data_IF_898698720912
#
_entry.id   IF_898698720912
#
_cell.length_a   1.000
_cell.length_b   1.000
_cell.length_c   1.000
_cell.angle_alpha   90.00
_cell.angle_beta   90.00
_cell.angle_gamma   90.00
#
_symmetry.space_group_name_H-M   'P 1'
#
loop_
_entity.id
_entity.type
_entity.pdbx_description
1 polymer ?
#
# COMPACT_ATOMS: atom_id res chain seq x y z
N UNK A 1 -3.61 -2.42 50.25
CA UNK A 1 -4.45 -3.76 49.92
C UNK A 1 -3.06 -4.20 49.26
N UNK A 2 -2.85 -5.55 48.94
CA UNK A 2 -1.43 -6.24 48.72
C UNK A 2 -1.98 -6.79 47.36
N UNK A 3 -0.86 -6.38 46.75
CA UNK A 3 -0.35 -6.58 44.96
C UNK A 3 -0.81 -8.22 44.39
N UNK A 4 -0.76 -8.71 45.69
CA UNK A 4 -1.07 -10.31 45.42
C UNK A 4 -2.68 -10.41 45.20
N UNK A 5 -3.25 -9.65 46.38
CA UNK A 5 -4.44 -10.19 46.33
C UNK A 5 -5.52 -9.34 44.68
N UNK A 6 -4.93 -8.32 44.36
CA UNK A 6 -4.87 -7.82 43.43
C UNK A 6 -5.11 -8.53 42.30
N UNK A 7 -3.84 -9.42 41.80
CA UNK A 7 -3.84 -10.28 41.04
C UNK A 7 -4.44 -11.95 41.64
N UNK A 8 -4.76 -11.99 41.75
CA UNK A 8 -5.48 -12.93 42.17
C UNK A 8 -7.11 -12.98 41.71
N UNK A 9 -7.73 -12.24 41.95
CA UNK A 9 -8.98 -11.53 41.61
C UNK A 9 -8.58 -11.27 40.41
N UNK A 10 -8.16 -10.06 39.27
CA UNK A 10 -7.85 -10.26 38.02
C UNK A 10 -7.76 -11.62 37.29
N UNK A 11 -6.85 -12.69 37.79
CA UNK A 11 -7.19 -13.95 37.43
C UNK A 11 -8.32 -14.64 36.99
N UNK A 12 -8.98 -14.25 38.51
CA UNK A 12 -10.76 -15.12 38.57
C UNK A 12 -11.06 -14.04 37.84
N UNK A 13 -11.07 -12.57 37.35
CA UNK A 13 -12.00 -12.38 36.02
C UNK A 13 -11.66 -12.35 34.81
N UNK A 14 -10.30 -12.74 34.69
CA UNK A 14 -10.08 -13.21 33.19
C UNK A 14 -10.46 -14.57 32.89
N UNK A 15 -10.52 -15.34 33.85
CA UNK A 15 -10.90 -16.71 33.70
C UNK A 15 -12.55 -16.40 33.27
N UNK A 16 -13.12 -16.06 33.98
CA UNK A 16 -14.72 -15.70 33.86
C UNK A 16 -14.98 -15.16 32.48
N UNK A 17 -14.00 -14.40 31.80
CA UNK A 17 -14.34 -13.75 30.36
C UNK A 17 -13.92 -14.56 29.59
N UNK A 18 -13.07 -15.94 29.79
CA UNK A 18 -12.77 -16.41 28.84
C UNK A 18 -13.26 -17.27 28.54
N UNK A 19 -14.44 -17.97 30.11
CA UNK A 19 -15.39 -18.72 30.04
C UNK A 19 -16.67 -17.85 29.16
N UNK A 20 -17.37 -16.83 29.35
CA UNK A 20 -18.21 -16.40 28.58
C UNK A 20 -18.24 -15.67 26.92
N UNK A 21 -16.79 -15.40 26.56
CA UNK A 21 -16.51 -14.82 25.69
C UNK A 21 -15.01 -15.48 24.72
N UNK A 22 -14.78 -16.63 25.18
CA UNK A 22 -14.16 -17.86 24.55
C UNK A 22 -12.51 -17.48 25.49
N UNK A 23 -11.87 -18.44 24.70
CA UNK A 23 -10.41 -18.63 24.86
C UNK A 23 -9.73 -17.25 24.45
N UNK A 24 -8.91 -16.34 24.57
CA UNK A 24 -8.17 -15.56 23.83
C UNK A 24 -8.64 -14.05 23.93
N UNK A 25 -10.57 -13.94 24.36
CA UNK A 25 -10.74 -12.92 24.43
C UNK A 25 -10.31 -11.78 25.18
N UNK A 26 -9.40 -11.72 26.16
CA UNK A 26 -8.41 -11.43 26.95
C UNK A 26 -7.06 -11.66 26.94
N UNK A 27 -6.27 -11.09 27.11
CA UNK A 27 -4.80 -11.73 27.35
C UNK A 27 -3.36 -10.53 27.82
N UNK A 28 -2.68 -11.11 28.18
CA UNK A 28 -1.68 -9.54 28.41
C UNK A 28 -0.47 -9.61 27.41
N UNK A 29 -0.35 -7.88 26.49
CA UNK A 29 0.26 -7.46 25.99
C UNK A 29 1.93 -8.35 25.83
N UNK A 30 2.61 -8.43 26.57
CA UNK A 30 3.80 -9.04 26.34
C UNK A 30 3.78 -10.66 26.38
N UNK A 31 2.78 -11.08 26.53
CA UNK A 31 2.40 -12.64 26.03
C UNK A 31 2.12 -12.43 24.80
N UNK A 32 1.44 -11.93 23.99
CA UNK A 32 0.76 -12.09 22.89
C UNK A 32 2.18 -11.36 21.80
N UNK A 33 3.37 -10.87 22.65
CA UNK A 33 4.29 -10.06 21.78
C UNK A 33 5.80 -11.14 21.73
N UNK A 34 5.35 -12.37 22.34
CA UNK A 34 6.16 -13.21 22.23
C UNK A 34 5.50 -14.70 21.42
N UNK A 35 4.64 -14.94 21.06
CA UNK A 35 3.67 -15.89 20.56
C UNK A 35 3.44 -15.08 19.25
N UNK A 36 3.26 -13.75 18.92
CA UNK A 36 3.21 -13.02 17.47
C UNK A 36 4.15 -12.96 17.35
N UNK A 37 5.08 -13.71 16.42
CA UNK A 37 6.57 -13.39 15.31
C UNK A 37 6.42 -11.87 14.84
N UNK A 38 6.79 -11.23 13.75
CA UNK A 38 6.84 -10.50 12.38
C UNK A 38 5.88 -10.69 12.12
N UNK A 39 5.15 -9.73 12.30
CA UNK A 39 4.24 -8.87 11.36
C UNK A 39 4.12 -10.16 10.17
N UNK A 40 3.40 -10.84 9.33
CA UNK A 40 3.58 -11.45 7.93
C UNK A 40 2.99 -9.92 6.99
N UNK A 41 3.58 -10.58 5.63
CA UNK A 41 3.76 -9.10 4.71
C UNK A 41 4.04 -9.57 3.38
N UNK A 42 3.22 -9.15 2.80
CA UNK A 42 3.50 -9.24 1.02
C UNK A 42 4.43 -7.96 1.02
N UNK A 43 5.24 -8.31 0.10
CA UNK A 43 6.10 -7.48 -0.61
C UNK A 43 5.40 -6.63 -1.84
N UNK A 44 5.64 -5.38 -2.05
CA UNK A 44 5.00 -4.00 -3.02
C UNK A 44 5.38 -4.55 -4.30
N UNK A 45 6.12 -5.15 -4.47
CA UNK A 45 7.43 -5.53 -5.54
C UNK A 45 8.18 -4.24 -5.89
N UNK A 46 8.19 -3.23 -5.02
CA UNK A 46 9.17 -2.76 -4.69
C UNK A 46 10.07 -2.31 -3.69
N UNK A 47 11.15 -2.64 -3.74
CA UNK A 47 12.07 -2.60 -2.52
C UNK A 47 12.31 -1.35 -1.77
N UNK A 48 12.01 -0.82 -2.16
CA UNK A 48 11.96 0.86 -1.52
C UNK A 48 11.03 1.32 -0.56
N UNK A 49 9.30 0.55 -1.06
CA UNK A 49 8.44 1.12 -0.89
C UNK A 49 8.25 -0.09 0.72
N UNK A 50 8.61 -1.67 0.41
CA UNK A 50 8.92 -2.77 1.02
C UNK A 50 9.88 -1.76 2.63
N UNK A 51 10.61 -1.17 2.25
CA UNK A 51 11.31 -0.31 3.03
C UNK A 51 11.08 1.00 4.17
N UNK A 52 10.37 1.51 3.19
CA UNK A 52 9.33 2.51 3.95
C UNK A 52 8.37 2.30 4.55
N UNK A 53 8.27 1.20 4.44
CA UNK A 53 6.59 0.39 5.20
C UNK A 53 7.61 0.04 6.69
N UNK A 54 8.32 -0.17 6.61
CA UNK A 54 9.40 -0.57 8.17
C UNK A 54 9.48 -2.24 8.83
N UNK A 55 8.39 -2.81 7.78
CA UNK A 55 7.82 -3.74 8.17
C UNK A 55 8.53 -4.86 6.81
N UNK A 56 9.25 -4.32 6.01
CA UNK A 56 9.37 -4.86 4.92
C UNK A 56 8.33 -5.51 3.83
N UNK A 57 7.14 -5.20 3.85
CA UNK A 57 5.85 -5.03 3.10
C UNK A 57 4.76 -4.61 3.57
N UNK A 58 3.67 -4.88 2.84
CA UNK A 58 2.04 -4.61 3.12
C UNK A 58 1.55 -5.75 4.46
N UNK A 59 1.11 -5.01 5.27
CA UNK A 59 0.64 -6.64 6.65
C UNK A 59 -0.44 -6.99 6.31
N UNK A 60 -0.37 -8.51 6.27
CA UNK A 60 -1.46 -9.25 6.67
C UNK A 60 -2.30 -9.01 7.64
N UNK A 61 -3.70 -9.30 7.11
CA UNK A 61 -5.16 -8.96 8.22
C UNK A 61 -5.05 -7.68 8.64
N UNK A 62 -5.39 -6.54 7.62
CA UNK A 62 -5.11 -5.61 7.49
C UNK A 62 -5.92 -4.84 6.40
N UNK A 63 -6.50 -3.42 6.50
CA UNK A 63 -7.12 -2.90 5.15
C UNK A 63 -5.74 -1.82 5.32
N UNK A 64 -5.57 -1.75 3.36
CA UNK A 64 -5.04 -0.65 3.08
C UNK A 64 -5.56 -0.01 2.15
N UNK A 65 -5.13 1.16 2.29
CA UNK A 65 -5.56 2.39 1.08
C UNK A 65 -4.65 2.77 0.40
N UNK A 66 -4.75 2.68 -0.88
CA UNK A 66 -4.10 2.95 -2.23
C UNK A 66 -4.69 3.97 -2.96
N UNK A 67 -4.09 5.40 -2.62
CA UNK A 67 -4.76 6.28 -3.24
C UNK A 67 -4.00 7.42 -4.32
N UNK A 68 -4.56 7.78 -5.40
CA UNK A 68 -3.87 9.43 -6.26
C UNK A 68 -4.47 9.24 -6.84
N UNK A 69 -4.12 10.17 -7.87
CA UNK A 69 -4.60 10.90 -9.48
C UNK A 69 -4.39 9.80 -10.32
N UNK A 70 -5.66 10.05 -11.30
CA UNK A 70 -5.64 9.36 -12.19
C UNK A 70 -4.40 8.98 -13.22
N UNK A 71 -4.26 7.98 -13.47
CA UNK A 71 -2.87 7.41 -13.98
C UNK A 71 -1.65 7.64 -13.65
N UNK A 72 -1.88 7.64 -12.30
CA UNK A 72 -0.80 7.50 -11.05
C UNK A 72 0.20 6.45 -10.97
N UNK A 73 -0.71 4.86 -11.32
CA UNK A 73 0.39 3.48 -10.95
C UNK A 73 -0.44 2.88 -9.71
N UNK A 74 -1.27 3.13 -9.83
CA UNK A 74 -2.37 2.60 -8.30
C UNK A 74 -2.69 0.99 -8.81
N UNK A 75 -3.16 0.76 -9.71
CA UNK A 75 -3.81 -0.73 -10.12
C UNK A 75 -1.98 -1.66 -10.41
N UNK A 76 -1.32 -0.94 -10.98
CA UNK A 76 -0.12 -0.88 -11.43
C UNK A 76 0.21 -1.84 -9.86
N UNK A 77 0.66 -0.84 -9.04
CA UNK A 77 1.33 -1.23 -7.79
C UNK A 77 0.35 -2.49 -6.92
N UNK A 78 -0.93 -1.96 -7.44
CA UNK A 78 -1.83 -3.42 -6.56
C UNK A 78 -1.71 -5.18 -7.07
N UNK A 79 -1.22 -4.95 -8.90
CA UNK A 79 -0.94 -6.25 -9.20
C UNK A 79 0.54 -6.67 -8.95
N UNK A 80 1.44 -5.52 -8.67
CA UNK A 80 2.33 -6.56 -8.10
C UNK A 80 2.51 -6.50 -6.96
N UNK A 81 1.62 -6.54 -5.88
CA UNK A 81 1.33 -6.89 -4.91
C UNK A 81 0.57 -8.58 -4.98
N UNK A 82 -0.22 -8.17 -5.42
CA UNK A 82 -0.87 -10.03 -5.90
C UNK A 82 0.16 -10.31 -6.92
N UNK A 83 0.69 -10.12 -7.72
CA UNK A 83 2.14 -11.02 -8.03
C UNK A 83 2.83 -11.95 -6.78
N UNK A 84 3.08 -10.82 -5.80
CA UNK A 84 4.35 -11.08 -4.93
C UNK A 84 2.88 -12.18 -4.03
N UNK A 85 2.05 -12.09 -3.80
CA UNK A 85 1.42 -12.99 -2.72
C UNK A 85 1.21 -14.54 -3.54
N UNK A 86 0.76 -14.52 -4.79
CA UNK A 86 0.66 -15.45 -5.55
C UNK A 86 2.04 -16.28 -5.52
N UNK A 87 3.42 -16.11 -5.80
CA UNK A 87 4.35 -16.31 -5.09
C UNK A 87 4.71 -16.99 -4.32
N UNK A 88 4.09 -16.22 -3.22
CA UNK A 88 4.16 -17.03 -1.84
C UNK A 88 2.67 -18.18 -1.41
N UNK A 89 2.49 -18.53 -2.74
CA UNK A 89 1.25 -19.88 -2.46
C UNK A 89 -0.08 -18.50 -1.81
N UNK A 90 -0.10 -17.07 -2.09
CA UNK A 90 -1.23 -16.93 -1.23
C UNK A 90 -2.77 -16.67 -2.81
N UNK A 91 -3.54 -17.09 -1.75
CA UNK A 91 -4.77 -16.91 -2.87
C UNK A 91 -5.76 -15.43 -3.24
N UNK A 92 -5.53 -14.60 -4.07
CA UNK A 92 -5.97 -13.75 -4.47
C UNK A 92 -6.93 -13.21 -5.05
N UNK A 93 -7.68 -12.34 -4.77
CA UNK A 93 -9.29 -12.11 -5.14
C UNK A 93 -9.24 -10.18 -5.58
N UNK A 94 -9.63 -10.16 -6.98
CA UNK A 94 -10.02 -8.84 -7.46
C UNK A 94 -11.50 -8.33 -7.32
N UNK A 95 -12.23 -7.14 -7.68
CA UNK A 95 -13.52 -7.06 -7.20
C UNK A 95 -12.87 -5.24 -8.20
N UNK A 96 -13.39 -5.59 -9.47
CA UNK A 96 -13.08 -4.75 -10.64
C UNK A 96 -14.19 -4.00 -10.89
N UNK A 97 -14.58 -3.06 -9.83
CA UNK A 97 -15.72 -2.34 -9.87
C UNK A 97 -15.53 -1.18 -11.25
N UNK A 98 -14.54 -0.91 -11.82
CA UNK A 98 -14.52 0.14 -12.65
C UNK A 98 -14.35 -1.19 -13.96
N UNK A 99 -14.66 -1.82 -13.98
CA UNK A 99 -14.73 -2.56 -15.66
C UNK A 99 -13.53 -2.60 -16.44
N UNK A 100 -12.49 -2.08 -15.95
CA UNK A 100 -11.06 -1.88 -16.29
C UNK A 100 -9.86 -2.73 -16.68
N UNK A 101 -9.91 -3.94 -15.67
CA UNK A 101 -8.99 -5.01 -15.26
C UNK A 101 -8.49 -5.29 -16.72
N UNK A 102 -7.31 -4.76 -17.26
CA UNK A 102 -6.36 -5.84 -18.55
C UNK A 102 -5.73 -7.00 -18.74
N UNK A 103 -6.31 -8.86 -18.33
CA UNK A 103 -5.45 -9.81 -18.09
C UNK A 103 -4.27 -9.69 -19.16
N UNK A 104 -4.30 -8.88 -19.70
CA UNK A 104 -2.83 -8.96 -20.93
C UNK A 104 -1.58 -8.41 -19.90
N UNK A 105 -2.13 -7.23 -19.46
CA UNK A 105 -0.93 -6.55 -18.39
C UNK A 105 -0.78 -7.06 -17.20
N UNK A 106 -2.02 -7.49 -16.22
CA UNK A 106 -1.88 -8.22 -15.37
C UNK A 106 -0.35 -9.44 -15.12
N UNK A 107 -0.71 -10.53 -16.72
CA UNK A 107 -0.19 -10.68 -16.79
C UNK A 107 1.17 -11.09 -17.09
N UNK A 108 1.81 -9.71 -17.53
CA UNK A 108 3.38 -8.89 -17.50
C UNK A 108 4.06 -8.63 -16.52
N UNK A 109 2.65 -8.28 -15.62
CA UNK A 109 3.25 -7.86 -14.11
C UNK A 109 3.67 -9.13 -13.44
N UNK A 110 3.57 -10.12 -13.87
CA UNK A 110 3.94 -11.52 -12.80
C UNK A 110 2.53 -12.15 -12.44
N UNK A 111 1.36 -11.05 -12.35
CA UNK A 111 -0.02 -12.31 -12.12
C UNK A 111 -0.50 -13.25 -12.76
N UNK A 112 -0.55 -14.24 -11.97
CA UNK A 112 -1.13 -16.00 -12.44
C UNK A 112 -2.65 -15.41 -12.45
N UNK A 113 -3.14 -15.26 -13.69
CA UNK A 113 -4.39 -14.67 -14.18
C UNK A 113 -5.42 -16.32 -14.04
N UNK A 114 -5.01 -17.36 -14.10
CA UNK A 114 -5.44 -18.47 -14.07
C UNK A 114 -6.10 -18.95 -12.57
N UNK A 115 -5.10 -18.27 -11.43
CA UNK A 115 -5.56 -18.31 -10.16
C UNK A 115 -6.04 -17.40 -9.31
N UNK A 116 -6.40 -16.50 -10.41
CA UNK A 116 -6.93 -14.95 -9.67
C UNK A 116 -8.63 -14.66 -10.20
N UNK A 117 -9.02 -14.85 -8.53
CA UNK A 117 -10.57 -14.47 -8.64
C UNK A 117 -11.00 -13.35 -9.18
N UNK A 118 -12.05 -13.00 -10.11
CA UNK A 118 -12.30 -11.68 -10.55
C UNK A 118 -13.68 -12.03 -10.21
N UNK A 119 -14.25 -10.91 -9.78
CA UNK A 119 -16.08 -9.78 -9.69
C UNK A 119 -16.00 -8.63 -10.04
N UNK A 120 -17.21 -8.35 -10.65
CA UNK A 120 -17.24 -7.39 -11.45
C UNK A 120 -18.78 -7.04 -11.27
N UNK A 121 -19.22 -6.83 -10.03
CA UNK A 121 -20.75 -6.26 -9.43
C UNK A 121 -20.77 -4.72 -10.00
N UNK A 122 -22.59 -4.82 -10.23
CA UNK A 122 -23.09 -4.05 -10.75
C UNK A 122 -23.36 -2.67 -9.52
N UNK A 123 -23.25 -2.98 -8.42
CA UNK A 123 -23.69 -2.16 -7.08
C UNK A 123 -22.82 -2.24 -6.14
N UNK A 124 -22.34 -1.20 -5.54
CA UNK A 124 -21.45 -1.00 -3.87
C UNK A 124 -21.41 -1.82 -2.87
N UNK A 125 -22.67 -2.14 -2.62
CA UNK A 125 -23.51 -3.22 -2.17
C UNK A 125 -23.09 -4.19 -2.33
N UNK A 126 -23.27 -4.61 -3.63
CA UNK A 126 -23.13 -6.19 -4.57
C UNK A 126 -21.13 -5.99 -3.88
N UNK A 127 -20.48 -5.44 -4.66
CA UNK A 127 -19.07 -5.37 -4.18
C UNK A 127 -18.69 -5.64 -3.13
N UNK A 128 -19.70 -5.23 -2.10
CA UNK A 128 -18.55 -5.15 -0.28
C UNK A 128 -19.47 -6.09 0.08
N UNK A 129 -20.39 -6.56 -0.32
CA UNK A 129 -21.37 -8.44 0.28
C UNK A 129 -20.70 -9.10 -0.22
N UNK A 130 -19.58 -9.42 -1.64
CA UNK A 130 -18.99 -10.34 -2.33
C UNK A 130 -17.80 -9.85 -1.30
N UNK A 131 -17.05 -8.85 -1.27
CA UNK A 131 -16.10 -8.77 -0.10
C UNK A 131 -15.84 -9.27 1.03
N UNK A 132 -17.07 -9.21 1.71
CA UNK A 132 -17.39 -9.47 3.02
C UNK A 132 -17.31 -11.37 3.29
N UNK A 133 -18.18 -11.84 2.29
CA UNK A 133 -18.24 -13.56 2.00
C UNK A 133 -16.82 -13.94 1.99
N UNK A 134 -15.81 -13.26 1.12
CA UNK A 134 -14.79 -13.78 0.56
C UNK A 134 -13.95 -13.59 1.49
N UNK A 135 -13.53 -12.68 2.55
CA UNK A 135 -13.11 -12.59 3.81
C UNK A 135 -13.33 -13.80 4.51
N UNK A 136 -14.63 -13.88 5.11
CA UNK A 136 -15.60 -14.57 5.62
C UNK A 136 -15.48 -16.24 5.23
N UNK A 137 -14.92 -16.92 4.09
CA UNK A 137 -14.56 -17.61 3.70
C UNK A 137 -13.18 -18.31 4.57
N UNK A 138 -12.10 -17.64 5.23
CA UNK A 138 -11.41 -17.74 5.36
C UNK A 138 -9.84 -18.93 3.75
N UNK A 139 -10.80 -18.14 3.11
CA UNK A 139 -9.64 -18.99 1.51
C UNK A 139 -9.21 -17.71 1.12
N UNK A 140 -9.59 -16.56 1.19
CA UNK A 140 -8.35 -15.55 0.28
C UNK A 140 -7.23 -14.77 1.46
N UNK A 141 -6.34 -15.20 0.57
CA UNK A 141 -5.66 -14.41 1.43
C UNK A 141 -5.06 -12.56 1.03
N UNK A 142 -5.51 -12.32 0.01
CA UNK A 142 -5.18 -10.83 -0.25
C UNK A 142 -6.60 -10.74 -1.65
N UNK A 143 -7.25 -9.58 -1.12
CA UNK A 143 -8.69 -8.77 -1.87
C UNK A 143 -8.17 -7.71 -2.10
N UNK A 144 -8.19 -7.50 -3.39
CA UNK A 144 -8.32 -5.75 -4.21
C UNK A 144 -9.67 -5.66 -4.35
N UNK A 145 -9.70 -4.36 -3.84
CA UNK A 145 -11.16 -3.65 -4.77
C UNK A 145 -11.03 -2.40 -5.31
N UNK A 146 -10.73 -2.00 -6.55
CA UNK A 146 -10.79 -1.33 -7.54
C UNK A 146 -12.27 -0.93 -8.66
N UNK A 147 -12.22 0.73 -8.35
CA UNK A 147 -11.80 1.25 -7.19
C UNK A 147 -13.19 1.56 -6.44
N UNK A 148 -12.90 2.38 -5.14
CA UNK A 148 -13.81 3.33 -4.20
C UNK A 148 -14.94 4.18 -4.67
N UNK A 149 -14.00 4.65 -5.49
CA UNK A 149 -14.85 5.51 -6.62
C UNK A 149 -15.99 5.11 -7.44
N UNK A 150 -15.79 3.72 -7.67
CA UNK A 150 -16.95 3.37 -8.32
C UNK A 150 -18.12 2.58 -8.09
N UNK A 151 -17.45 1.95 -6.54
CA UNK A 151 -18.95 1.68 -5.37
C UNK A 151 -20.36 2.55 -5.55
N UNK A 152 -20.93 2.50 -6.17
CA UNK A 152 -22.12 3.50 -6.70
C UNK A 152 -23.20 2.50 -5.93
N UNK A 153 -24.00 3.29 -4.84
CA UNK A 153 -25.02 2.82 -4.00
C UNK A 153 -25.88 2.61 -4.99
N UNK A 154 -26.74 1.32 -4.53
CA UNK A 154 -27.57 0.73 -5.38
C UNK A 154 -28.92 2.15 -5.41
N UNK A 155 -29.30 2.40 -4.65
CA UNK A 155 -30.67 3.78 -4.46
C UNK A 155 -30.52 5.06 -5.60
N UNK A 156 -28.89 4.88 -5.75
CA UNK A 156 -28.33 6.26 -7.05
C UNK A 156 -28.62 5.58 -8.03
N UNK A 157 -27.99 4.37 -8.15
CA UNK A 157 -28.27 3.62 -10.02
C UNK A 157 -29.74 3.53 -10.11
N UNK A 158 -30.72 3.25 -8.99
CA UNK A 158 -31.74 3.43 -9.12
C UNK A 158 -33.04 4.73 -9.78
N UNK A 159 -32.39 5.87 -8.45
CA UNK A 159 -33.33 6.76 -9.26
C UNK A 159 -32.69 7.95 -10.65
N UNK A 160 -33.20 8.65 -10.35
CA UNK A 160 -33.40 10.01 -11.77
C UNK A 160 -32.48 10.47 -12.16
N UNK A 161 -31.47 10.58 -13.15
CA UNK A 161 -30.75 11.55 -13.77
C UNK A 161 -31.03 12.60 -12.91
N UNK A 162 -29.81 13.19 -11.99
CA UNK A 162 -29.92 15.13 -11.01
C UNK A 162 -30.42 14.26 -10.53
N UNK A 163 -30.68 13.39 -9.39
CA UNK A 163 -31.03 13.34 -7.80
C UNK A 163 -30.02 13.34 -7.35
N UNK A 164 -29.81 14.24 -6.07
CA UNK A 164 -28.88 14.39 -5.47
C UNK A 164 -29.04 13.31 -3.92
N UNK A 165 -28.13 12.55 -3.93
CA UNK A 165 -28.71 11.51 -3.04
C UNK A 165 -27.16 12.15 -2.00
N UNK A 166 -26.59 13.17 -0.86
CA UNK A 166 -25.51 12.90 -0.55
C UNK A 166 -25.00 12.29 0.57
N UNK A 167 -24.03 11.47 0.64
CA UNK A 167 -23.72 10.74 1.43
C UNK A 167 -23.61 9.45 1.73
N UNK A 168 -24.71 8.76 0.54
CA UNK A 168 -24.75 7.49 0.98
C UNK A 168 -23.61 6.41 0.69
N UNK A 169 -22.96 6.53 -0.64
CA UNK A 169 -21.52 5.98 -0.43
C UNK A 169 -20.77 6.14 1.15
N UNK A 170 -20.62 7.30 1.39
CA UNK A 170 -19.81 7.13 2.64
C UNK A 170 -20.05 6.40 3.74
N UNK A 171 -21.67 6.30 4.08
CA UNK A 171 -22.25 5.38 4.70
C UNK A 171 -22.14 3.87 4.41
N UNK A 172 -22.36 3.58 3.04
CA UNK A 172 -21.99 2.40 3.03
C UNK A 172 -20.79 2.01 3.09
N UNK A 173 -19.77 2.46 3.16
CA UNK A 173 -18.76 2.40 3.15
C UNK A 173 -17.91 2.48 4.84
N UNK A 174 -18.69 2.97 5.75
CA UNK A 174 -18.53 3.03 6.88
C UNK A 174 -19.45 1.50 7.51
N UNK A 175 -20.44 1.37 6.98
CA UNK A 175 -20.88 0.16 7.33
C UNK A 175 -20.42 -1.22 6.67
N UNK A 176 -19.79 -1.13 5.70
CA UNK A 176 -18.83 -1.86 5.28
C UNK A 176 -17.57 -2.64 6.04
N UNK A 177 -17.18 -1.56 6.50
CA UNK A 177 -15.83 -1.29 6.90
C UNK A 177 -15.80 -1.89 8.41
N UNK A 178 -17.12 -1.72 9.00
CA UNK A 178 -16.88 -2.14 10.66
C UNK A 178 -18.04 -3.27 10.46
N UNK A 179 -18.10 -4.58 9.29
CA UNK A 179 -18.13 -5.64 9.48
C UNK A 179 -16.78 -6.23 8.83
N UNK A 180 -16.42 -5.97 7.92
CA UNK A 180 -15.10 -6.32 7.33
C UNK A 180 -13.98 -6.18 8.42
N UNK A 181 -13.96 -5.57 8.96
CA UNK A 181 -12.61 -4.97 10.15
C UNK A 181 -12.46 -5.95 11.04
N UNK A 182 -13.34 -6.65 11.22
CA UNK A 182 -13.46 -7.93 12.57
C UNK A 182 -13.19 -9.30 11.91
N UNK A 183 -13.70 -9.83 10.50
CA UNK A 183 -13.38 -10.83 10.17
C UNK A 183 -12.02 -10.55 9.35
N UNK A 184 -11.16 -9.80 8.90
CA UNK A 184 -10.24 -9.51 7.97
C UNK A 184 -8.83 -9.76 8.93
N UNK A 185 -9.18 -8.85 10.59
CA UNK A 185 -8.35 -9.40 11.62
C UNK A 185 -8.44 -10.39 12.02
N UNK A 186 -9.66 -11.52 11.61
CA UNK A 186 -9.59 -13.16 12.34
C UNK A 186 -9.11 -14.33 11.31
N UNK A 187 -9.68 -13.68 9.69
CA UNK A 187 -8.71 -14.37 8.77
C UNK A 187 -7.11 -14.06 8.50
N UNK A 188 -6.76 -13.11 8.90
CA UNK A 188 -5.21 -13.39 8.77
C UNK A 188 -5.56 -12.21 6.81
N UNK A 189 -6.65 -12.23 6.38
CA UNK A 189 -6.65 -11.50 4.74
C UNK A 189 -6.42 -9.98 4.46
N UNK A 190 -5.69 -9.67 4.27
CA UNK A 190 -5.53 -8.41 3.34
C UNK A 190 -5.86 -7.98 2.77
N UNK A 191 -6.73 -6.57 3.21
CA UNK A 191 -7.60 -5.96 1.79
C UNK A 191 -7.38 -4.97 1.53
N UNK A 192 -7.07 -4.44 0.27
CA UNK A 192 -6.81 -3.09 -0.43
C UNK A 192 -7.37 -2.79 -1.20
N UNK A 193 -8.24 -1.47 -0.83
CA UNK A 193 -8.77 -0.23 -1.30
C UNK A 193 -7.86 0.45 -2.28
N UNK A 194 -8.32 0.65 -3.80
CA UNK A 194 -7.71 1.14 -4.51
C UNK A 194 -8.91 2.73 -4.19
N UNK A 195 -8.24 4.22 -4.48
CA UNK A 195 -8.89 5.32 -4.21
C UNK A 195 -8.57 6.38 -4.93
N UNK A 196 -9.86 7.40 -5.76
CA UNK A 196 -9.28 8.22 -6.46
C UNK A 196 -9.37 9.49 -5.49
N UNK A 197 -8.59 10.47 -5.95
CA UNK A 197 -8.95 11.92 -4.88
C UNK A 197 -10.13 12.52 -5.72
N UNK A 198 -10.61 13.43 -5.00
CA UNK A 198 -11.58 14.42 -5.29
C UNK A 198 -11.17 16.01 -5.02
N UNK A 199 -11.64 16.69 -5.47
CA UNK A 199 -11.22 18.33 -4.87
C UNK A 199 -12.24 18.85 -4.40
N UNK A 200 -12.31 19.26 -2.94
CA UNK A 200 -13.21 20.26 -2.50
C UNK A 200 -13.27 21.84 -2.69
N UNK A 201 -14.33 21.83 -2.89
CA UNK A 201 -15.15 23.36 -3.58
C UNK A 201 -15.04 23.69 -2.15
N UNK A 202 -14.52 25.13 -2.31
CA UNK A 202 -14.59 26.67 -1.01
C UNK A 202 -13.46 26.14 -0.40
N UNK A 203 -12.65 25.61 0.23
CA UNK A 203 -11.22 24.90 0.99
C UNK A 203 -10.49 26.62 0.79
N UNK A 204 -10.67 27.61 1.45
CA UNK A 204 -9.61 28.42 1.18
C UNK A 204 -8.26 27.90 2.19
N UNK A 205 -7.93 27.08 3.08
CA UNK A 205 -6.75 27.36 4.38
C UNK A 205 -6.52 25.32 3.86
N UNK A 206 -5.41 25.10 3.96
CA UNK A 206 -5.09 23.50 3.66
C UNK A 206 -5.39 23.11 2.51
N UNK A 207 -5.18 21.35 2.45
CA UNK A 207 -5.15 20.45 1.04
C UNK A 207 -6.89 21.01 0.72
N UNK A 208 -7.47 20.83 -0.57
CA UNK A 208 -7.87 21.01 -0.94
C UNK A 208 -8.44 19.31 -1.40
N UNK A 209 -7.57 18.57 -1.47
CA UNK A 209 -7.39 17.22 -2.08
C UNK A 209 -8.30 16.33 -0.46
N UNK A 210 -9.11 15.69 -1.29
CA UNK A 210 -9.88 14.23 -0.44
C UNK A 210 -10.26 13.30 -1.80
N UNK A 211 -10.45 11.87 -0.66
CA UNK A 211 -10.53 10.82 -1.42
C UNK A 211 -11.85 10.36 -1.19
N UNK A 212 -12.76 9.71 -2.07
CA UNK A 212 -13.81 9.14 -2.37
C UNK A 212 -14.42 8.09 -1.23
N UNK A 213 -15.82 8.08 -0.68
CA UNK A 213 -15.95 6.98 0.42
C UNK A 213 -16.36 7.67 1.57
N UNK A 214 -16.04 9.29 1.59
CA UNK A 214 -16.22 9.83 2.75
C UNK A 214 -15.01 9.18 3.95
N UNK A 215 -14.92 9.34 4.76
CA UNK A 215 -13.50 9.59 5.95
C UNK A 215 -13.29 7.98 6.33
N UNK A 216 -14.23 7.02 6.30
CA UNK A 216 -14.20 5.89 7.46
C UNK A 216 -12.80 4.86 7.02
N UNK A 217 -12.22 5.13 5.35
CA UNK A 217 -10.81 4.23 5.20
C UNK A 217 -9.74 5.35 5.73
N UNK A 218 -10.10 6.92 6.42
CA UNK A 218 -8.71 6.90 6.89
C UNK A 218 -8.86 6.68 8.16
N UNK A 219 -10.15 5.97 8.64
CA UNK A 219 -9.76 5.44 10.23
C UNK A 219 -9.33 4.16 9.80
N UNK A 220 -10.33 3.29 9.62
CA UNK A 220 -9.93 1.76 9.24
C UNK A 220 -8.82 1.07 9.00
N UNK A 221 -8.45 1.96 7.83
CA UNK A 221 -7.24 1.69 7.30
C UNK A 221 -5.80 1.20 8.48
N UNK A 222 -4.98 0.30 8.06
CA UNK A 222 -3.63 0.39 9.07
C UNK A 222 -1.95 1.14 8.37
N UNK A 223 -2.54 0.83 6.98
CA UNK A 223 -1.60 1.62 5.71
C UNK A 223 -2.13 2.72 4.74
N UNK A 224 -1.94 3.57 4.58
CA UNK A 224 -2.63 4.92 3.66
C UNK A 224 -0.85 4.78 2.80
N UNK A 225 -1.35 4.93 1.37
CA UNK A 225 -0.36 5.36 0.86
C UNK A 225 -0.78 6.19 -0.44
N UNK A 226 -0.24 7.01 -0.94
CA UNK A 226 -0.40 8.34 -1.59
C UNK A 226 0.23 8.31 -2.87
N UNK A 227 -0.09 8.20 -4.03
CA UNK A 227 1.33 7.77 -5.25
C UNK A 227 0.61 8.53 -6.23
N UNK A 228 1.55 8.69 -6.53
CA UNK A 228 1.89 10.12 -8.35
C UNK A 228 2.83 10.11 -8.63
N UNK A 229 2.27 10.03 -10.12
CA UNK A 229 3.06 10.65 -10.90
C UNK A 229 3.90 11.70 -11.12
N UNK A 230 5.39 11.53 -10.90
CA UNK A 230 6.22 12.86 -10.72
C UNK A 230 6.94 13.43 -12.18
N UNK A 231 6.89 12.46 -13.01
CA UNK A 231 7.80 12.63 -14.33
C UNK A 231 7.51 11.82 -15.04
N UNK A 232 7.53 11.65 -16.79
CA UNK A 232 7.74 10.73 -17.69
C UNK A 232 9.34 10.25 -17.94
N UNK A 233 9.09 9.28 -18.03
CA UNK A 233 10.80 8.47 -18.95
C UNK A 233 10.23 8.42 -20.27
N UNK A 234 11.60 8.66 -20.86
CA UNK A 234 11.71 9.07 -22.23
C UNK A 234 12.71 8.13 -22.87
N UNK A 235 12.69 7.41 -24.30
CA UNK A 235 13.55 7.06 -24.87
C UNK A 235 13.85 7.70 -26.26
N UNK A 236 14.78 8.88 -26.35
CA UNK A 236 14.73 9.76 -27.24
C UNK A 236 13.10 10.45 -27.17
N UNK A 237 12.43 10.51 -28.18
CA UNK A 237 11.19 11.30 -28.20
C UNK A 237 9.63 10.55 -27.85
N UNK A 238 9.96 8.83 -27.39
CA UNK A 238 8.69 8.38 -27.22
C UNK A 238 9.20 7.91 -25.72
N UNK A 239 8.05 8.16 -24.91
CA UNK A 239 7.41 7.96 -23.32
C UNK A 239 7.30 6.48 -22.98
N UNK A 240 8.23 5.90 -22.58
CA UNK A 240 8.11 4.49 -22.23
C UNK A 240 8.15 4.25 -20.41
N UNK A 241 7.86 5.22 -19.96
CA UNK A 241 7.31 5.24 -18.71
C UNK A 241 7.07 6.46 -17.81
N UNK A 242 6.56 5.87 -15.99
CA UNK A 242 6.62 7.34 -15.50
C UNK A 242 7.51 7.02 -14.23
N UNK A 243 8.05 8.03 -14.27
CA UNK A 243 8.67 8.13 -12.80
C UNK A 243 7.58 8.43 -11.30
N UNK A 244 7.54 7.72 -10.46
CA UNK A 244 6.14 7.82 -9.56
C UNK A 244 7.09 7.36 -8.03
N UNK A 245 6.38 8.49 -7.45
CA UNK A 245 6.44 8.82 -5.97
C UNK A 245 5.21 8.22 -5.17
N UNK A 246 5.67 7.65 -4.35
CA UNK A 246 5.25 6.84 -3.13
C UNK A 246 4.91 7.70 -2.02
N UNK A 247 4.05 7.90 -0.97
CA UNK A 247 4.00 8.65 0.05
C UNK A 247 3.63 7.80 1.23
N UNK A 248 4.28 6.97 2.17
CA UNK A 248 3.66 6.39 3.23
C UNK A 248 2.73 7.47 4.21
N UNK A 249 1.58 8.05 4.17
CA UNK A 249 0.89 8.86 4.94
C UNK A 249 0.62 8.40 5.76
N UNK A 250 0.18 7.26 6.29
CA UNK A 250 -0.63 6.42 7.69
C UNK A 250 0.04 5.00 7.60
N UNK A 251 0.80 4.71 8.31
CA UNK A 251 1.23 3.47 9.02
C UNK A 251 1.22 3.19 10.29
N UNK A 252 0.43 2.01 11.35
CA UNK A 252 0.12 1.59 12.31
C UNK A 252 1.41 0.81 12.48
N UNK A 253 2.03 0.03 11.77
CA UNK A 253 3.39 -1.12 12.38
C UNK A 253 4.39 -0.16 12.56
N UNK A 254 4.71 0.88 11.38
CA UNK A 254 6.18 1.65 11.84
C UNK A 254 5.88 3.10 11.57
N UNK A 255 6.95 4.09 11.96
CA UNK A 255 6.86 5.70 11.88
C UNK A 255 6.36 5.96 10.26
N UNK A 256 5.24 6.53 10.28
CA UNK A 256 5.01 7.21 8.94
C UNK A 256 6.16 8.38 8.27
N UNK A 257 5.26 8.87 7.28
CA UNK A 257 5.49 9.71 6.31
C UNK A 257 7.27 9.52 5.63
N UNK A 258 7.48 8.20 5.37
CA UNK A 258 8.71 8.46 4.59
C UNK A 258 7.90 8.35 2.74
N UNK A 259 8.99 8.44 2.48
CA UNK A 259 8.55 8.72 0.41
C UNK A 259 9.65 8.37 -0.23
N UNK A 260 9.34 7.08 -1.16
CA UNK A 260 9.82 6.35 -2.07
C UNK A 260 9.71 7.25 -3.62
N UNK A 261 10.47 7.02 -4.64
CA UNK A 261 10.68 7.07 -5.92
C UNK A 261 10.79 5.56 -6.88
N UNK A 262 10.24 5.56 -7.87
CA UNK A 262 10.46 4.29 -8.56
C UNK A 262 10.13 4.47 -9.99
N UNK A 263 10.62 3.96 -10.72
CA UNK A 263 9.74 3.83 -12.66
C UNK A 263 8.90 2.63 -12.85
N UNK A 264 7.90 3.30 -13.01
CA UNK A 264 6.31 2.44 -13.74
C UNK A 264 6.92 2.49 -15.48
N UNK A 265 7.18 1.03 -15.62
CA UNK A 265 7.69 1.25 -17.40
C UNK A 265 6.41 0.27 -17.93
N UNK A 266 6.38 1.54 -19.05
CA UNK A 266 5.06 0.56 -19.91
C UNK A 266 4.60 -0.84 -20.22
N UNK A 267 4.10 -1.38 -19.86
CA UNK A 267 3.86 -3.17 -20.33
C UNK A 267 5.07 -3.42 -19.27
N UNK A 268 6.15 -3.44 -18.30
CA UNK A 268 6.50 -4.10 -17.71
C UNK A 268 6.41 -3.80 -16.00
N UNK A 269 5.76 -3.11 -15.58
CA UNK A 269 5.44 -1.96 -14.61
C UNK A 269 6.36 -1.46 -13.51
N UNK A 270 7.03 -2.02 -11.96
CA UNK A 270 7.91 -1.34 -11.54
C UNK A 270 9.21 -1.54 -11.98
N UNK A 271 10.44 -1.08 -12.28
CA UNK A 271 11.69 -1.03 -12.89
C UNK A 271 12.02 -2.02 -11.71
N UNK A 272 12.56 -2.75 -11.02
CA UNK A 272 12.89 -3.26 -9.43
C UNK A 272 14.03 -3.01 -9.72
N UNK A 273 14.90 -2.98 -10.92
CA UNK A 273 16.30 -3.49 -11.15
C UNK A 273 16.66 -1.69 -11.50
N UNK A 274 15.86 -1.10 -11.44
CA UNK A 274 16.62 0.51 -11.71
C UNK A 274 16.72 1.17 -10.21
N UNK A 275 15.27 0.22 -9.22
CA UNK A 275 15.04 0.99 -8.11
C UNK A 275 16.30 0.43 -6.75
N UNK A 276 16.82 -1.12 -7.03
CA UNK A 276 18.52 -1.73 -6.67
C UNK A 276 19.32 -0.97 -7.21
N UNK A 277 19.19 -0.42 -8.30
CA UNK A 277 20.71 1.02 -8.58
C UNK A 277 20.62 1.88 -7.56
N UNK A 278 19.18 2.75 -7.53
CA UNK A 278 19.17 4.00 -7.40
C UNK A 278 19.04 3.49 -5.57
N UNK A 279 18.79 2.99 -5.02
CA UNK A 279 18.89 2.66 -3.77
C UNK A 279 20.43 2.16 -3.37
N UNK A 280 21.06 0.68 -4.27
CA UNK A 280 22.38 1.23 -3.83
C UNK A 280 23.41 2.17 -3.86
N UNK A 281 22.76 3.36 -4.54
CA UNK A 281 23.89 4.30 -5.29
C UNK A 281 23.80 5.26 -3.01
N UNK A 282 21.99 5.26 -3.13
CA UNK A 282 22.15 5.94 -1.79
C UNK A 282 22.55 5.54 -0.54
N UNK A 283 23.00 4.21 -0.62
CA UNK A 283 23.17 3.36 0.73
C UNK A 283 24.71 3.29 0.46
N UNK A 284 25.09 3.88 -0.34
CA UNK A 284 26.60 3.72 -0.62
C UNK A 284 27.20 2.18 -0.61
N UNK A 285 26.39 1.19 -1.20
CA UNK A 285 26.62 -0.22 -1.91
C UNK A 285 27.15 -0.24 -3.00
N UNK A 286 26.40 0.66 -4.31
CA UNK A 286 26.87 0.99 -5.44
C UNK A 286 27.54 2.61 -5.34
N UNK A 287 29.37 2.33 -6.01
CA UNK A 287 29.67 3.35 -6.16
C UNK A 287 29.41 4.15 -7.25
N UNK A 288 28.96 5.45 -7.77
CA UNK A 288 28.73 6.15 -8.50
C UNK A 288 29.54 7.60 -8.81
N UNK A 289 30.65 7.58 -10.19
CA UNK A 289 31.66 8.37 -10.20
C UNK A 289 31.23 8.99 -11.74
N UNK A 290 30.85 10.24 -12.24
CA UNK A 290 30.00 10.96 -12.80
C UNK A 290 29.01 9.56 -13.66
N UNK A 291 29.31 9.22 -15.04
CA UNK A 291 28.11 8.29 -15.37
C UNK A 291 28.76 6.79 -15.19
N UNK A 292 29.96 6.46 -14.58
CA UNK A 292 29.94 5.28 -14.27
C UNK A 292 29.85 4.88 -12.67
N UNK A 293 29.17 3.25 -12.95
CA UNK A 293 28.86 2.54 -12.02
C UNK A 293 29.27 1.30 -11.61
N UNK A 294 30.01 0.61 -10.31
CA UNK A 294 31.00 -0.18 -9.56
C UNK A 294 30.36 -0.37 -8.62
N UNK A 295 30.26 -1.56 -8.26
CA UNK A 295 30.33 -2.60 -7.55
C UNK A 295 32.23 -3.54 -6.78
N UNK A 296 32.38 -3.45 -5.40
CA UNK A 296 33.30 -3.85 -4.66
C UNK A 296 34.41 -3.46 -5.74
N UNK A 297 34.54 -2.09 -6.22
CA UNK A 297 35.71 -1.80 -7.34
C UNK A 297 35.75 -2.17 -8.99
N UNK A 298 34.88 -3.41 -9.15
CA UNK A 298 34.44 -3.86 -10.40
C UNK A 298 33.37 -2.43 -11.00
N UNK A 299 33.91 -2.40 -12.11
CA UNK A 299 32.70 -1.68 -13.25
C UNK A 299 31.66 -2.54 -13.32
N UNK A 300 30.63 -1.82 -12.91
CA UNK A 300 29.14 -2.69 -13.88
C UNK A 300 28.47 -1.93 -14.65
N UNK A 301 28.80 -0.64 -14.97
CA UNK A 301 28.03 -0.33 -16.13
C UNK A 301 28.37 1.47 -16.46
N UNK A 302 28.83 2.02 -17.57
CA UNK A 302 28.30 2.94 -17.95
C UNK A 302 26.85 3.67 -18.45
N UNK A 303 26.83 4.60 -17.41
CA UNK A 303 25.32 5.16 -17.40
C UNK A 303 24.38 3.80 -16.63
N UNK A 304 22.71 4.64 -16.28
CA UNK A 304 21.91 3.92 -15.71
C UNK A 304 21.20 2.45 -16.36
N UNK A 305 21.09 2.99 -18.09
CA UNK A 305 20.57 1.48 -18.39
C UNK A 305 21.65 0.56 -18.50
N UNK A 306 22.94 1.07 -19.11
CA UNK A 306 23.89 -0.31 -19.24
C UNK A 306 23.99 -0.92 -17.90
N UNK A 307 23.80 -0.36 -17.00
CA UNK A 307 23.84 -1.01 -15.73
C UNK A 307 22.49 -2.07 -15.43
N UNK A 308 21.81 -1.08 -15.80
CA UNK A 308 20.64 -2.58 -15.32
C UNK A 308 20.62 -3.56 -16.10
N UNK A 309 20.72 -3.69 -17.92
CA UNK A 309 21.29 -4.18 -18.42
C UNK A 309 22.28 -5.53 -17.52
N UNK A 310 23.63 -4.97 -17.50
CA UNK A 310 24.69 -5.98 -16.90
C UNK A 310 23.84 -6.68 -15.38
N UNK A 311 23.27 -5.57 -15.07
CA UNK A 311 22.57 -6.44 -13.52
C UNK A 311 21.54 -7.80 -14.00
N UNK A 312 20.62 -7.23 -14.73
CA UNK A 312 19.87 -8.06 -15.77
C UNK A 312 20.61 -9.58 -16.20
N UNK A 313 21.70 -9.17 -16.44
CA UNK A 313 22.15 -10.78 -17.01
C UNK A 313 23.34 -11.48 -16.06
N UNK A 314 23.64 -10.63 -14.75
CA UNK A 314 23.75 -10.85 -13.61
C UNK A 314 23.10 -11.65 -12.36
N UNK A 315 22.21 -12.10 -12.44
CA UNK A 315 21.04 -11.85 -11.46
C UNK A 315 21.66 -12.77 -9.73
N UNK A 316 22.76 -13.51 -10.15
CA UNK A 316 23.14 -13.71 -8.59
C UNK A 316 24.05 -12.33 -8.12
N UNK A 317 24.82 -10.96 -8.76
CA UNK A 317 25.02 -10.13 -8.43
C UNK A 317 24.09 -9.24 -7.51
N UNK A 318 23.08 -9.37 -8.40
CA UNK A 318 22.13 -8.38 -8.72
C UNK A 318 21.23 -9.09 -7.03
N UNK A 319 20.86 -10.33 -6.39
CA UNK A 319 20.38 -10.86 -5.53
C UNK A 319 21.26 -10.80 -4.36
N UNK A 320 22.95 -10.57 -4.33
CA UNK A 320 23.99 -9.94 -3.94
C UNK A 320 23.27 -8.44 -3.22
N UNK A 321 23.56 -7.46 -4.41
CA UNK A 321 23.04 -6.37 -4.11
C UNK A 321 21.63 -6.26 -3.25
N UNK A 322 20.77 -6.56 -3.88
CA UNK A 322 19.48 -6.13 -2.62
C UNK A 322 19.51 -7.12 -1.55
N UNK A 323 20.05 -7.96 -1.43
CA UNK A 323 20.59 -8.74 0.19
C UNK A 323 21.63 -7.55 1.20
N UNK A 324 22.36 -6.93 0.47
CA UNK A 324 23.00 -6.00 1.47
C UNK A 324 22.39 -4.89 1.32
N UNK A 325 21.40 -4.09 0.50
CA UNK A 325 20.37 -3.06 0.88
C UNK A 325 18.94 -3.45 2.05
N UNK A 326 18.57 -4.68 1.87
CA UNK A 326 18.00 -5.01 2.84
C UNK A 326 18.57 -5.01 4.23
N UNK A 327 20.34 -5.60 4.34
CA UNK A 327 20.42 -5.67 5.84
C UNK A 327 20.84 -3.86 6.25
N UNK A 328 21.02 -3.21 5.37
CA UNK A 328 20.91 -1.81 5.67
C UNK A 328 20.07 -1.03 5.21
N UNK A 329 18.96 -1.51 5.72
CA UNK A 329 17.39 -0.53 5.95
C UNK A 329 17.25 0.17 6.18
N UNK A 330 17.56 -0.30 7.75
CA UNK A 330 17.57 1.41 8.77
C UNK A 330 18.09 2.42 8.26
N UNK A 331 19.43 2.73 7.68
CA UNK A 331 20.12 3.50 6.69
C UNK A 331 19.53 4.28 5.83
N UNK A 332 18.78 2.92 4.92
CA UNK A 332 18.08 3.73 3.67
C UNK A 332 16.93 4.37 4.13
N UNK A 333 16.26 3.61 5.40
CA UNK A 333 15.27 4.67 5.97
C UNK A 333 15.35 5.37 6.16
N UNK A 334 15.81 6.00 6.81
CA UNK A 334 16.64 7.85 7.42
C UNK A 334 16.82 8.50 6.71
N UNK A 335 17.27 7.75 5.03
CA UNK A 335 17.46 8.69 3.78
C UNK A 335 15.85 9.22 3.52
N UNK A 336 14.98 8.59 3.53
CA UNK A 336 13.47 8.32 3.13
C UNK A 336 11.96 9.17 3.82
N UNK A 337 13.18 10.05 4.39
CA UNK A 337 12.38 10.74 5.64
C UNK A 337 11.94 12.12 4.88
N UNK A 338 10.50 12.15 4.62
CA UNK A 338 10.19 13.62 3.88
C UNK A 338 10.14 14.89 4.92
N UNK A 339 11.15 15.73 4.61
CA UNK A 339 11.82 16.84 5.59
C UNK A 339 10.58 17.49 5.49
N UNK A 340 10.15 18.11 6.95
CA UNK A 340 8.94 18.66 7.23
C UNK A 340 8.85 20.05 6.39
N UNK A 341 7.45 19.84 5.71
CA UNK A 341 7.03 21.36 4.95
C UNK A 341 7.36 22.76 5.95
N UNK A 342 8.57 23.22 5.29
CA UNK A 342 8.65 24.68 6.08
C UNK A 342 7.42 25.73 6.02
N UNK A 343 7.21 25.75 7.35
CA UNK A 343 6.05 26.48 7.46
C UNK A 343 6.23 27.90 6.59
N UNK A 344 5.33 28.12 5.58
CA UNK A 344 4.74 28.86 4.92
C UNK A 344 5.36 30.55 5.22
N UNK A 345 6.10 30.86 4.65
CA UNK A 345 6.62 32.39 5.18
C UNK A 345 5.56 33.11 4.24
N UNK A 346 4.55 33.39 5.50
CA UNK A 346 3.85 34.62 5.31
C UNK A 346 4.57 35.96 5.05
N UNK A 347 4.35 36.26 3.97
CA UNK A 347 4.41 37.77 3.46
C UNK A 347 4.45 38.60 4.40
N UNK A 348 5.09 39.66 5.12
CA UNK A 348 5.48 40.57 5.71
C UNK A 348 4.50 41.63 5.50
N UNK A 349 3.31 41.88 5.07
CA UNK A 349 2.88 43.26 5.14
C UNK A 349 3.54 44.50 5.41
N UNK A 350 4.07 44.39 4.89
CA UNK A 350 4.89 46.31 4.57
C UNK A 350 3.74 47.14 4.41
N UNK A 351 3.38 47.64 5.35
CA UNK A 351 2.65 48.96 6.07
C UNK A 351 3.65 50.11 5.79
N UNK A 352 3.57 50.75 4.16
CA UNK A 352 3.96 51.87 4.04
C UNK A 352 3.05 53.23 4.89
N UNK A 353 3.76 53.81 5.29
CA UNK A 353 3.22 55.06 6.08
C UNK A 353 3.15 56.26 4.67
#
# INVERSE_FOLDING_TARGET
MDKKDNLNKLKTVISSIEKSYGKGSIMMLGKKSEDMGSVDVYSTGSLGLDIALGIGGLPKGRVVEVYGPESSGKTTLTLHVIAEAQKMGGTCAFIDAEHALDPGYAKKLGVNIDELLISQPDTGEQALEIADTLVKSEGIDLLVIDSVAALVPRAELEGEMGDSLPGLQARLMSQALRKLTSSISKTNTMVVFINQLRMKIGVMFGSPETTTGGNALKFYSSVRLDIRRIGAIKDKDNIIGNQTRVKVVKNKMAPPFKMVEFDIMYGEGISKIGEIIDLGVQADIIDKSGAWYAYKDEKIGQGRENTKQFLKDNPALLEEIETRIRSNSDTVEELMIDPPALPDETPEKKTEE
#
